data_IF_700511133595
#
_entry.id   IF_700511133595
#
_cell.length_a   1.000
_cell.length_b   1.000
_cell.length_c   1.000
_cell.angle_alpha   90.00
_cell.angle_beta   90.00
_cell.angle_gamma   90.00
#
_symmetry.space_group_name_H-M   'P 1'
#
loop_
_entity.id
_entity.type
_entity.pdbx_description
1 polymer ?
#
# COMPACT_ATOMS: atom_id res chain seq x y z
N UNK A 1 4.15 -4.15 -22.43
CA UNK A 1 4.45 -5.46 -21.21
C UNK A 1 4.59 -4.96 -19.87
N UNK A 2 3.38 -4.63 -19.03
CA UNK A 2 3.67 -5.30 -17.23
C UNK A 2 3.65 -6.43 -17.51
N UNK A 3 4.98 -6.95 -17.27
CA UNK A 3 5.37 -8.31 -16.96
C UNK A 3 5.51 -8.29 -15.15
N UNK A 4 5.05 -7.52 -14.58
CA UNK A 4 6.08 -7.19 -13.22
C UNK A 4 7.16 -7.94 -13.10
N UNK A 5 8.11 -8.45 -13.96
CA UNK A 5 8.50 -9.33 -13.66
C UNK A 5 10.05 -9.71 -14.13
N UNK A 6 11.00 -9.27 -14.24
CA UNK A 6 12.04 -10.31 -14.41
C UNK A 6 13.10 -9.73 -12.90
N UNK A 7 12.67 -10.73 -11.82
CA UNK A 7 13.29 -10.95 -10.47
C UNK A 7 12.50 -10.14 -9.71
N UNK A 8 11.33 -9.77 -10.10
CA UNK A 8 10.07 -8.81 -9.09
C UNK A 8 9.65 -7.60 -9.52
N UNK A 9 8.76 -6.75 -9.46
CA UNK A 9 8.03 -5.54 -9.76
C UNK A 9 8.49 -4.46 -8.45
N UNK A 10 8.93 -3.41 -8.17
CA UNK A 10 9.37 -2.79 -6.85
C UNK A 10 8.09 -2.20 -6.45
N UNK A 11 6.86 -2.22 -7.73
CA UNK A 11 5.70 -1.06 -6.96
C UNK A 11 4.75 -2.27 -6.68
N UNK A 12 4.55 -3.58 -6.73
CA UNK A 12 4.03 -4.58 -6.15
C UNK A 12 2.52 -4.67 -7.47
N UNK A 13 2.51 -4.49 -8.72
CA UNK A 13 2.15 -4.76 -9.85
C UNK A 13 2.05 -3.56 -10.88
N UNK A 14 1.14 -3.31 -11.93
CA UNK A 14 1.05 -2.40 -12.24
C UNK A 14 0.46 -1.03 -12.00
N UNK A 15 0.97 -0.19 -12.49
CA UNK A 15 0.43 1.03 -12.04
C UNK A 15 -0.59 1.63 -12.79
N UNK A 16 -1.47 0.82 -13.27
CA UNK A 16 -2.40 1.07 -14.44
C UNK A 16 -3.56 0.90 -13.51
N UNK A 17 -4.58 1.76 -13.87
CA UNK A 17 -5.25 1.77 -13.18
C UNK A 17 -6.48 1.31 -12.79
N UNK A 18 -7.08 0.07 -13.70
CA UNK A 18 -7.51 -1.26 -13.57
C UNK A 18 -6.82 -1.96 -12.94
N UNK A 19 -5.43 -2.41 -12.49
CA UNK A 19 -4.95 -3.42 -11.35
C UNK A 19 -4.65 -2.55 -10.10
N UNK A 20 -4.28 -1.47 -10.11
CA UNK A 20 -3.73 -0.93 -9.18
C UNK A 20 -4.63 -0.06 -8.30
N UNK A 21 -5.60 0.78 -8.90
CA UNK A 21 -7.06 1.23 -7.46
C UNK A 21 -7.87 0.52 -7.59
N UNK A 22 -8.85 -0.20 -8.20
CA UNK A 22 -9.69 -0.82 -7.94
C UNK A 22 -10.01 -2.02 -6.73
N UNK A 23 -9.14 -2.26 -6.45
CA UNK A 23 -9.01 -3.05 -5.61
C UNK A 23 -7.69 -2.87 -4.23
N UNK A 24 -7.88 -2.05 -4.01
CA UNK A 24 -6.95 -0.92 -3.10
C UNK A 24 -7.67 -0.23 -2.65
N UNK A 25 -7.71 0.04 -0.90
CA UNK A 25 -7.58 -1.13 0.02
C UNK A 25 -9.10 -1.89 -0.34
N UNK A 26 -8.93 -3.12 0.36
CA UNK A 26 -9.59 -4.47 0.81
C UNK A 26 -10.22 -3.49 1.32
N UNK A 27 -12.02 -3.92 1.64
CA UNK A 27 -12.75 -3.53 2.70
C UNK A 27 -12.32 -4.16 3.99
N UNK A 28 -11.81 -4.82 3.78
CA UNK A 28 -11.46 -5.96 5.18
C UNK A 28 -10.17 -5.09 5.76
N UNK A 29 -9.01 -4.21 4.66
CA UNK A 29 -7.93 -3.58 5.42
C UNK A 29 -7.91 -2.41 4.84
N UNK A 30 -8.39 -1.73 5.66
CA UNK A 30 -8.76 -0.14 5.09
C UNK A 30 -7.92 0.88 5.93
N UNK A 31 -7.16 2.15 5.42
CA UNK A 31 -6.07 2.43 5.96
C UNK A 31 -5.06 2.13 6.50
N UNK A 32 -4.25 0.71 6.12
CA UNK A 32 -3.52 -0.01 6.29
C UNK A 32 -3.51 -0.89 7.70
N UNK A 33 -5.12 -1.02 8.47
CA UNK A 33 -4.89 -1.94 9.13
C UNK A 33 -5.30 -3.30 8.62
N UNK A 34 -4.91 -4.25 9.46
CA UNK A 34 -4.79 -5.78 9.08
C UNK A 34 -6.09 -5.76 9.84
N UNK A 35 -6.53 -7.48 9.58
CA UNK A 35 -7.47 -8.35 10.84
C UNK A 35 -6.40 -8.58 11.83
N UNK A 36 -5.36 -8.53 11.92
CA UNK A 36 -4.90 -8.75 12.83
C UNK A 36 -4.53 -7.79 13.80
N UNK A 37 -4.74 -7.69 15.47
CA UNK A 37 -4.50 -6.83 15.98
C UNK A 37 -3.06 -6.30 15.99
N UNK A 38 -2.82 -5.18 16.41
CA UNK A 38 -1.49 -4.28 16.21
C UNK A 38 -0.48 -4.66 15.28
N UNK A 39 -1.07 -4.90 13.89
CA UNK A 39 -0.48 -5.31 12.97
C UNK A 39 -0.79 -4.47 11.58
N UNK A 40 0.08 -3.80 11.11
CA UNK A 40 -0.20 -2.98 9.93
C UNK A 40 0.33 -3.02 9.07
N UNK A 41 -0.12 -3.24 7.49
CA UNK A 41 0.83 -2.98 6.30
C UNK A 41 0.71 -1.70 5.53
N UNK A 42 2.27 -1.41 5.03
CA UNK A 42 2.41 -0.05 4.60
C UNK A 42 3.79 -0.87 3.14
N UNK A 43 4.08 0.08 2.16
CA UNK A 43 4.87 -0.06 1.17
C UNK A 43 4.41 0.06 -0.12
N UNK A 44 4.86 -0.40 -1.30
CA UNK A 44 4.41 -0.15 -2.61
C UNK A 44 2.59 -0.84 -2.59
N UNK A 45 2.36 -1.86 -1.86
CA UNK A 45 1.43 -2.81 -2.00
C UNK A 45 -0.12 -1.68 -1.79
N UNK A 46 0.17 -1.07 -1.03
CA UNK A 46 -0.53 0.20 -0.11
C UNK A 46 -1.13 1.57 -0.54
N UNK A 47 -1.94 2.07 -0.58
CA UNK A 47 -1.95 3.74 -0.38
C UNK A 47 -1.37 4.68 0.13
N UNK A 48 -0.64 5.59 -0.57
CA UNK A 48 -1.15 6.45 -1.63
C UNK A 48 -0.63 5.96 -2.75
N UNK A 49 0.37 4.77 -3.16
CA UNK A 49 1.00 4.16 -4.22
C UNK A 49 2.72 3.84 -4.13
N UNK A 50 2.86 3.01 -5.60
CA UNK A 50 4.12 2.80 -5.41
C UNK A 50 5.38 3.42 -5.60
N UNK A 51 6.28 3.06 -4.92
CA UNK A 51 7.33 4.02 -4.89
C UNK A 51 8.19 4.14 -3.23
N UNK A 52 9.02 4.85 -4.16
CA UNK A 52 10.54 5.10 -2.48
C UNK A 52 9.89 5.92 -1.29
N UNK A 53 8.83 6.59 -1.80
CA UNK A 53 8.80 8.03 -0.55
C UNK A 53 7.96 7.88 0.59
N UNK A 54 7.91 6.60 1.25
CA UNK A 54 7.84 6.08 2.45
C UNK A 54 6.46 6.47 2.75
N UNK A 55 5.42 7.38 2.05
CA UNK A 55 3.96 8.02 2.52
C UNK A 55 3.12 7.15 3.12
N UNK A 56 3.13 5.49 2.77
CA UNK A 56 2.27 4.90 3.40
C UNK A 56 2.56 4.67 5.04
N UNK A 57 4.17 4.29 5.58
CA UNK A 57 4.81 4.45 7.04
C UNK A 57 4.60 5.64 7.20
N UNK A 58 4.27 7.19 6.56
CA UNK A 58 4.15 8.08 6.71
C UNK A 58 2.18 8.20 7.21
N UNK A 59 1.72 7.79 6.92
CA UNK A 59 0.51 7.92 7.49
C UNK A 59 0.03 6.81 8.59
N UNK A 60 0.75 5.41 8.40
CA UNK A 60 0.26 5.16 9.70
C UNK A 60 1.15 5.36 10.59
N UNK A 61 2.52 5.72 10.95
CA UNK A 61 2.52 6.65 11.97
C UNK A 61 1.99 7.64 12.52
N UNK A 62 1.82 8.89 11.70
CA UNK A 62 0.74 9.84 11.94
C UNK A 62 -0.60 9.13 12.97
N UNK A 63 -1.30 8.43 12.13
CA UNK A 63 -2.29 7.69 12.63
C UNK A 63 -1.96 7.36 14.42
N UNK A 64 -0.54 6.48 14.72
CA UNK A 64 -0.02 5.54 15.78
C UNK A 64 -0.47 6.40 16.84
N UNK A 65 0.90 7.96 16.44
CA UNK A 65 1.12 9.01 16.87
C UNK A 65 -0.06 9.70 17.20
N UNK A 66 -1.10 10.11 16.56
CA UNK A 66 -2.21 10.81 16.67
C UNK A 66 -2.35 12.13 16.09
N UNK A 67 -1.07 12.13 15.40
CA UNK A 67 -0.73 13.43 14.08
C UNK A 67 -2.01 13.48 13.16
N UNK A 68 -2.70 14.50 13.06
CA UNK A 68 -3.98 15.00 12.06
C UNK A 68 -2.67 15.66 10.36
#
# INVERSE_FOLDING_TARGET
MNVNLVGGDPYAGDCRIDQYAAWRPLSSATGHRTPVKNLWHIGASTHPGPGLGGGSGFLVASRLLGRK
#
